data_IF_383623627819
#
_entry.id   IF_383623627819
#
_cell.length_a   1.000
_cell.length_b   1.000
_cell.length_c   1.000
_cell.angle_alpha   90.00
_cell.angle_beta   90.00
_cell.angle_gamma   90.00
#
_symmetry.space_group_name_H-M   'P 1'
#
loop_
_entity.id
_entity.type
_entity.pdbx_description
1 polymer ?
#
# COMPACT_ATOMS: atom_id res chain seq x y z
N UNK A 1 19.57 -23.06 13.10
CA UNK A 1 18.41 -24.10 12.61
C UNK A 1 16.92 -23.80 13.51
N UNK A 2 16.07 -22.97 12.98
CA UNK A 2 15.90 -22.33 11.84
C UNK A 2 15.38 -21.04 11.90
N UNK A 3 15.76 -20.17 10.71
CA UNK A 3 15.62 -18.76 10.71
C UNK A 3 14.30 -18.74 9.65
N UNK A 4 12.92 -19.43 10.21
CA UNK A 4 11.71 -19.62 9.90
C UNK A 4 11.69 -17.82 9.21
N UNK A 5 11.21 -18.18 7.94
CA UNK A 5 11.19 -16.29 7.59
C UNK A 5 9.93 -15.73 8.32
N UNK A 6 9.86 -14.88 8.50
CA UNK A 6 8.11 -14.67 8.70
C UNK A 6 7.04 -14.51 8.20
N UNK A 7 6.02 -15.48 8.78
CA UNK A 7 5.22 -15.68 8.05
C UNK A 7 4.39 -14.96 6.87
N UNK A 8 4.11 -13.49 7.31
CA UNK A 8 3.73 -12.84 6.65
C UNK A 8 4.11 -11.77 5.95
N UNK A 9 5.77 -11.94 5.34
CA UNK A 9 6.76 -11.33 4.95
C UNK A 9 6.23 -10.87 3.13
N UNK A 10 5.78 -11.66 2.99
CA UNK A 10 5.55 -11.41 1.19
C UNK A 10 4.32 -10.13 1.11
N UNK A 11 2.72 -10.48 2.31
CA UNK A 11 1.67 -9.96 2.54
C UNK A 11 2.34 -7.96 2.85
N UNK A 12 3.17 -8.34 4.13
CA UNK A 12 4.21 -7.13 4.12
C UNK A 12 4.97 -6.37 3.53
N UNK A 13 5.49 -7.03 3.03
CA UNK A 13 6.70 -6.61 1.36
C UNK A 13 5.59 -5.76 0.34
N UNK A 14 4.36 -6.21 -0.06
CA UNK A 14 3.23 -5.77 -0.88
C UNK A 14 3.04 -4.54 -0.23
N UNK A 15 2.23 -4.89 0.91
CA UNK A 15 1.96 -3.48 1.64
C UNK A 15 2.71 -2.42 1.92
N UNK A 16 3.94 -2.88 2.04
CA UNK A 16 5.59 -1.70 3.21
C UNK A 16 5.47 -1.43 1.32
N UNK A 17 5.47 -1.80 -0.54
CA UNK A 17 5.36 -1.16 -1.74
C UNK A 17 4.16 -0.21 -1.85
N UNK A 18 3.06 -0.79 -1.26
CA UNK A 18 1.68 -0.07 -1.88
C UNK A 18 1.64 1.65 -1.00
N UNK A 19 1.98 1.22 0.46
CA UNK A 19 2.37 2.05 1.15
C UNK A 19 3.83 3.20 0.61
N UNK A 20 4.75 2.70 0.11
CA UNK A 20 5.95 3.56 -0.53
C UNK A 20 5.16 4.07 -1.38
N UNK A 21 4.34 3.96 -2.15
CA UNK A 21 4.18 4.62 -3.65
C UNK A 21 2.68 5.15 -3.19
N UNK A 22 1.94 5.24 -2.61
CA UNK A 22 1.33 6.00 -1.68
C UNK A 22 1.70 7.42 -1.15
N UNK A 23 2.80 7.00 -0.24
CA UNK A 23 3.43 8.55 0.42
C UNK A 23 4.06 9.32 -0.68
N UNK A 24 4.41 8.34 -1.64
CA UNK A 24 5.81 8.84 -2.67
C UNK A 24 4.38 9.84 -3.36
N UNK A 25 3.52 9.65 -3.64
CA UNK A 25 2.59 9.67 -4.67
C UNK A 25 2.06 11.41 -3.68
N UNK A 26 1.18 11.01 -2.35
CA UNK A 26 1.14 12.51 -1.49
C UNK A 26 2.22 13.11 -1.75
N UNK A 27 3.44 12.62 -1.05
CA UNK A 27 4.63 13.84 -0.97
C UNK A 27 5.04 14.34 -2.82
N UNK A 28 5.21 13.98 -3.77
CA UNK A 28 4.79 14.99 -5.56
C UNK A 28 3.68 15.63 -5.22
N UNK A 29 2.88 15.42 -4.41
CA UNK A 29 1.33 16.68 -4.81
C UNK A 29 1.57 17.49 -3.83
N UNK A 30 1.92 17.39 -2.73
CA UNK A 30 2.48 18.46 -1.13
C UNK A 30 3.25 19.40 -2.37
N UNK A 31 4.28 18.99 -2.67
CA UNK A 31 5.24 19.48 -3.46
C UNK A 31 5.06 20.57 -4.31
N UNK A 32 4.08 19.81 -5.76
CA UNK A 32 3.16 20.68 -6.24
C UNK A 32 2.27 21.57 -5.83
N UNK A 33 1.26 21.52 -5.26
CA UNK A 33 0.31 22.76 -3.73
C UNK A 33 1.35 23.51 -3.81
N UNK A 34 2.28 23.29 -2.78
CA UNK A 34 3.24 24.47 -2.35
C UNK A 34 4.03 24.88 -3.44
N UNK A 35 4.39 24.77 -4.66
CA UNK A 35 5.27 24.79 -5.92
C UNK A 35 3.79 26.43 -6.79
N UNK A 36 2.02 25.94 -6.78
CA UNK A 36 1.09 26.85 -6.99
C UNK A 36 1.43 27.90 -6.29
N UNK A 37 1.19 27.56 -5.02
CA UNK A 37 1.57 28.78 -3.99
C UNK A 37 2.48 29.47 -3.96
N UNK A 38 3.57 29.18 -4.37
CA UNK A 38 5.37 29.71 -4.41
C UNK A 38 4.75 30.42 -6.25
N UNK A 39 4.52 30.16 -7.11
CA UNK A 39 4.43 30.66 -8.37
C UNK A 39 3.14 32.09 -8.29
N UNK A 40 1.97 31.37 -7.55
CA UNK A 40 0.91 32.71 -6.72
C UNK A 40 1.82 34.17 -5.90
N UNK A 41 2.49 33.87 -5.39
CA UNK A 41 3.32 34.76 -3.98
C UNK A 41 4.27 35.30 -5.48
N UNK A 42 5.14 34.36 -6.01
CA UNK A 42 6.14 35.04 -7.35
C UNK A 42 5.62 35.94 -8.33
N UNK A 43 4.14 35.45 -8.59
CA UNK A 43 3.42 36.64 -9.47
C UNK A 43 2.91 38.07 -9.32
N UNK A 44 2.75 37.99 -7.55
CA UNK A 44 2.26 39.17 -6.87
C UNK A 44 3.10 40.55 -6.63
N UNK A 45 4.76 39.81 -6.13
CA UNK A 45 5.95 40.28 -6.01
C UNK A 45 6.29 41.16 -7.18
N UNK A 46 7.24 42.51 -6.36
CA UNK A 46 8.20 43.25 -8.00
C UNK A 46 9.17 42.83 -7.97
N UNK A 47 10.04 43.19 -8.97
CA UNK A 47 11.57 42.55 -9.38
C UNK A 47 12.35 42.70 -7.65
N UNK A 48 12.90 41.73 -7.43
CA UNK A 48 13.95 42.38 -6.07
C UNK A 48 13.20 41.53 -4.85
N UNK A 49 12.23 41.54 -4.71
CA UNK A 49 11.30 41.80 -3.47
C UNK A 49 11.34 40.13 -3.03
N UNK A 50 11.44 38.96 -4.33
CA UNK A 50 11.33 37.47 -4.40
C UNK A 50 12.02 37.42 -3.03
N UNK A 51 13.56 36.82 -3.01
CA UNK A 51 14.40 36.26 -2.36
C UNK A 51 14.25 36.76 -0.49
N UNK A 52 14.30 37.97 -0.88
CA UNK A 52 13.72 38.83 0.84
C UNK A 52 12.93 38.14 1.45
N UNK A 53 11.13 38.17 0.82
CA UNK A 53 10.07 37.48 0.91
C UNK A 53 10.45 36.36 1.22
N UNK A 54 11.09 35.44 0.07
CA UNK A 54 11.32 33.77 1.20
C UNK A 54 12.14 33.48 2.29
N UNK A 55 13.30 34.59 2.67
CA UNK A 55 13.96 34.12 3.78
C UNK A 55 13.35 34.36 4.98
N UNK A 56 12.17 35.70 5.13
CA UNK A 56 11.48 36.38 6.00
C UNK A 56 10.03 35.36 6.23
N UNK A 57 9.40 34.58 5.26
CA UNK A 57 8.16 34.25 4.98
C UNK A 57 8.17 32.70 5.50
N UNK A 58 9.51 32.00 4.84
CA UNK A 58 9.45 30.32 4.78
C UNK A 58 10.60 29.85 5.18
N UNK A 59 10.56 28.71 5.65
CA UNK A 59 11.82 28.08 5.73
C UNK A 59 12.06 27.24 5.09
N UNK A 60 11.73 27.15 3.74
CA UNK A 60 12.21 25.99 2.60
C UNK A 60 13.27 27.20 2.05
N UNK A 61 14.45 25.82 1.71
CA UNK A 61 15.53 26.74 1.01
C UNK A 61 14.75 27.16 -0.28
N UNK A 62 15.82 27.77 -0.88
CA UNK A 62 15.66 29.04 -2.04
C UNK A 62 15.51 27.59 -3.51
N UNK A 63 16.61 26.29 -3.24
CA UNK A 63 16.72 25.50 -4.50
C UNK A 63 15.44 24.28 -4.11
N UNK A 64 14.94 24.42 -2.61
CA UNK A 64 13.37 23.74 -2.98
C UNK A 64 12.48 24.27 -3.23
N UNK A 65 12.45 25.68 -3.10
CA UNK A 65 11.51 26.19 -3.66
C UNK A 65 11.11 26.10 -5.02
N UNK A 66 12.45 26.11 -5.84
CA UNK A 66 12.81 26.17 -7.46
C UNK A 66 12.45 25.15 -8.02
N UNK A 67 12.46 24.01 -6.85
CA UNK A 67 11.89 22.50 -6.97
C UNK A 67 10.67 22.25 -7.24
N UNK A 68 9.67 22.80 -6.01
CA UNK A 68 8.49 22.86 -5.99
C UNK A 68 7.60 23.11 -7.20
N UNK A 69 7.97 24.67 -7.52
CA UNK A 69 7.35 25.77 -8.81
C UNK A 69 7.63 25.07 -10.32
N UNK A 70 8.81 23.88 -10.17
CA UNK A 70 9.08 23.20 -11.24
C UNK A 70 8.18 22.07 -11.38
N UNK A 71 7.99 21.40 -10.26
CA UNK A 71 6.60 20.10 -9.97
C UNK A 71 5.42 21.05 -10.62
N UNK A 72 4.71 21.88 -9.70
CA UNK A 72 3.84 22.65 -10.20
C UNK A 72 3.75 22.87 -11.96
N UNK A 73 5.04 23.55 -12.70
CA UNK A 73 4.85 23.44 -13.65
C UNK A 73 5.01 22.56 -14.77
N UNK A 74 4.68 20.66 -13.94
CA UNK A 74 4.82 19.68 -14.80
C UNK A 74 5.79 19.00 -14.92
N UNK A 75 7.39 19.71 -14.46
CA UNK A 75 8.12 18.66 -14.51
C UNK A 75 8.46 17.60 -13.63
N UNK A 76 9.22 16.08 -13.84
CA UNK A 76 9.05 15.37 -12.67
C UNK A 76 9.98 15.53 -11.75
N UNK A 77 9.68 15.26 -10.64
CA UNK A 77 10.70 15.32 -9.33
C UNK A 77 10.52 13.89 -8.82
N UNK A 78 12.33 13.45 -8.54
CA UNK A 78 12.82 12.30 -8.27
C UNK A 78 12.49 12.47 -6.61
N UNK A 79 11.96 11.48 -5.77
CA UNK A 79 11.91 11.31 -4.31
C UNK A 79 12.88 11.73 -3.71
N UNK A 80 14.00 11.46 -4.14
CA UNK A 80 15.16 11.78 -3.22
C UNK A 80 15.17 13.49 -3.10
N UNK A 81 14.77 14.09 -3.81
CA UNK A 81 15.25 15.57 -4.10
C UNK A 81 13.73 16.28 -2.80
N UNK A 82 12.90 15.96 -2.57
CA UNK A 82 12.18 15.82 -1.62
C UNK A 82 12.72 16.01 -0.03
N UNK A 83 13.78 15.08 0.01
CA UNK A 83 14.41 14.24 1.83
C UNK A 83 15.61 15.44 1.63
N UNK A 84 15.58 16.14 3.21
CA UNK A 84 16.44 16.52 3.24
C UNK A 84 17.47 15.33 4.34
N UNK A 85 18.61 15.31 3.56
CA UNK A 85 19.75 13.97 3.98
C UNK A 85 20.08 13.69 5.55
N UNK A 86 19.32 12.49 6.36
CA UNK A 86 20.13 12.09 7.15
C UNK A 86 21.23 11.36 7.10
N UNK A 87 21.96 11.81 8.06
CA UNK A 87 23.69 10.77 8.25
C UNK A 87 23.32 9.38 7.62
N UNK A 88 23.97 8.68 6.90
CA UNK A 88 23.65 7.70 6.17
C UNK A 88 24.05 6.20 7.19
N UNK A 89 23.04 5.55 7.29
CA UNK A 89 23.13 4.30 8.04
C UNK A 89 23.49 3.21 6.80
N UNK A 90 24.42 1.84 6.79
CA UNK A 90 24.16 1.11 5.52
C UNK A 90 23.39 0.13 5.58
N UNK A 91 23.44 0.11 4.21
CA UNK A 91 23.09 -1.49 3.34
C UNK A 91 22.20 -2.43 3.56
N UNK A 92 21.29 -2.88 3.44
CA UNK A 92 20.73 -4.45 2.79
C UNK A 92 20.69 -4.73 1.51
N UNK A 93 21.49 -6.04 1.48
CA UNK A 93 20.95 -6.51 -0.08
C UNK A 93 20.05 -7.24 -0.45
N UNK A 94 19.43 -7.61 -1.56
CA UNK A 94 18.04 -8.08 -2.13
C UNK A 94 18.63 -9.56 -1.74
N UNK A 95 17.68 -10.13 -1.20
CA UNK A 95 17.62 -11.91 -1.59
C UNK A 95 15.93 -12.35 -2.13
N UNK A 96 16.43 -12.93 -3.14
CA UNK A 96 15.17 -13.17 -3.78
C UNK A 96 14.64 -14.73 -3.72
N UNK A 97 13.93 -14.96 -2.89
CA UNK A 97 13.46 -16.72 -2.43
C UNK A 97 11.80 -16.49 -2.44
N UNK A 98 11.10 -16.74 -3.45
CA UNK A 98 9.74 -17.02 -3.32
C UNK A 98 9.23 -17.80 -4.91
N UNK A 99 8.88 -18.81 -4.69
CA UNK A 99 8.39 -19.89 -5.33
C UNK A 99 6.44 -19.48 -4.91
N UNK A 100 5.76 -19.10 -5.89
CA UNK A 100 4.10 -18.89 -5.52
C UNK A 100 3.45 -19.72 -6.54
N UNK A 101 2.56 -20.45 -5.58
CA UNK A 101 1.64 -21.39 -6.56
C UNK A 101 0.39 -20.74 -7.01
N UNK A 102 0.27 -19.62 -7.05
CA UNK A 102 -1.13 -18.95 -7.36
C UNK A 102 -1.58 -18.75 -8.74
N UNK A 103 -2.40 -19.09 -9.34
CA UNK A 103 -2.74 -18.90 -11.00
C UNK A 103 -2.55 -17.28 -10.74
N UNK A 104 -2.08 -16.91 -12.42
CA UNK A 104 -2.09 -15.64 -12.56
C UNK A 104 -3.49 -14.96 -13.34
N UNK A 105 -4.07 -15.70 -14.08
CA UNK A 105 -5.81 -15.56 -14.60
C UNK A 105 -6.50 -16.85 -14.39
N UNK A 106 -7.69 -16.69 -13.50
CA UNK A 106 -8.94 -17.71 -13.83
C UNK A 106 -9.42 -17.48 -15.63
N UNK A 107 -9.10 -18.82 -16.55
CA UNK A 107 -10.29 -18.78 -17.94
C UNK A 107 -11.54 -18.36 -17.67
N UNK A 108 -11.98 -17.40 -18.49
CA UNK A 108 -13.10 -16.60 -18.80
C UNK A 108 -13.35 -15.30 -17.80
N UNK A 109 -14.81 -14.99 -18.31
CA UNK A 109 -15.39 -13.65 -17.60
C UNK A 109 -15.29 -13.69 -15.96
N UNK A 110 -15.65 -12.33 -15.18
CA UNK A 110 -15.44 -12.65 -13.64
C UNK A 110 -16.77 -13.55 -13.60
N UNK A 111 -16.73 -14.98 -12.70
CA UNK A 111 -17.59 -15.70 -11.94
C UNK A 111 -19.16 -14.53 -11.25
N UNK A 112 -20.50 -15.25 -11.38
CA UNK A 112 -21.41 -14.67 -10.67
C UNK A 112 -20.92 -15.07 -9.19
N UNK A 113 -20.06 -13.79 -8.68
CA UNK A 113 -20.02 -14.26 -7.31
C UNK A 113 -20.95 -13.65 -5.86
N UNK A 114 -21.51 -14.60 -5.19
CA UNK A 114 -22.18 -14.42 -4.18
C UNK A 114 -21.28 -13.34 -2.90
N UNK A 115 -20.34 -13.83 -2.41
CA UNK A 115 -19.51 -13.14 -1.61
C UNK A 115 -18.64 -11.64 -3.16
N UNK A 116 -19.07 -10.60 -2.54
CA UNK A 116 -18.48 -9.35 -2.96
C UNK A 116 -17.52 -8.45 -1.93
N UNK A 117 -16.27 -8.32 -1.68
CA UNK A 117 -15.98 -7.50 -0.45
C UNK A 117 -15.98 -5.66 -1.04
N UNK A 118 -16.88 -5.26 0.04
CA UNK A 118 -17.23 -3.49 -0.18
C UNK A 118 -15.35 -2.86 -0.51
N UNK A 119 -15.42 -1.42 -1.15
CA UNK A 119 -14.59 -1.03 -0.99
C UNK A 119 -13.81 -0.26 0.53
N UNK A 120 -12.61 -0.29 0.61
CA UNK A 120 -12.17 -0.15 1.92
C UNK A 120 -12.82 -0.83 3.03
N UNK A 121 -12.67 -1.89 2.87
CA UNK A 121 -13.40 -3.02 3.86
C UNK A 121 -12.16 -4.10 3.85
N UNK A 122 -11.52 -4.11 5.37
CA UNK A 122 -10.83 -6.22 5.88
C UNK A 122 -12.05 -6.79 6.13
N UNK A 123 -11.27 -7.84 5.47
CA UNK A 123 -12.41 -9.17 5.66
C UNK A 123 -11.23 -10.26 6.41
N UNK A 124 -11.48 -10.79 7.98
CA UNK A 124 -10.83 -11.86 7.94
C UNK A 124 -12.32 -12.81 8.84
N UNK A 125 -11.44 -14.47 8.37
CA UNK A 125 -12.21 -15.34 9.23
C UNK A 125 -11.31 -16.32 9.56
N UNK A 126 -11.61 -17.05 10.72
CA UNK A 126 -10.70 -17.88 11.48
C UNK A 126 -11.52 -19.37 11.00
N UNK A 127 -11.61 -20.29 11.04
CA UNK A 127 -12.05 -21.49 10.27
C UNK A 127 -11.41 -22.09 11.85
N UNK A 128 -12.31 -23.77 12.03
CA UNK A 128 -11.82 -24.14 13.45
C UNK A 128 -10.29 -25.30 13.33
N UNK A 129 -10.14 -25.44 12.42
CA UNK A 129 -8.75 -26.04 11.97
C UNK A 129 -7.81 -24.75 12.32
N UNK A 130 -7.90 -23.73 12.68
CA UNK A 130 -7.03 -23.02 12.66
C UNK A 130 -6.51 -22.21 11.11
N UNK A 131 -7.16 -22.58 10.44
CA UNK A 131 -6.68 -22.33 9.05
C UNK A 131 -7.51 -20.73 9.16
N UNK A 132 -6.97 -19.56 8.70
CA UNK A 132 -7.06 -18.01 8.34
C UNK A 132 -7.16 -17.50 7.29
N UNK A 133 -8.52 -17.03 6.58
CA UNK A 133 -8.46 -16.17 5.66
C UNK A 133 -8.79 -14.59 5.86
N UNK A 134 -7.81 -14.03 4.84
CA UNK A 134 -7.70 -11.79 5.15
C UNK A 134 -8.11 -11.98 3.57
N UNK A 135 -8.94 -10.80 3.53
CA UNK A 135 -9.41 -10.18 2.37
C UNK A 135 -9.15 -8.43 2.79
N UNK A 136 -8.31 -7.80 1.82
CA UNK A 136 -8.32 -6.57 2.02
C UNK A 136 -7.40 -5.55 1.59
N UNK A 137 -8.62 -4.59 1.10
CA UNK A 137 -8.22 -3.62 0.00
C UNK A 137 -6.97 -3.10 -0.11
N UNK A 138 -6.70 -2.54 -1.59
CA UNK A 138 -5.79 -2.10 -2.47
C UNK A 138 -5.73 -0.74 -1.31
N UNK A 139 -4.77 0.27 -1.07
CA UNK A 139 -4.44 1.11 -1.36
C UNK A 139 -4.50 1.97 -2.14
N UNK A 140 -4.00 1.16 -3.48
CA UNK A 140 -3.50 1.94 -4.57
C UNK A 140 -4.55 2.12 -5.75
N UNK A 141 -5.58 0.72 -5.56
CA UNK A 141 -6.60 0.15 -6.61
C UNK A 141 -7.91 0.23 -5.98
N UNK A 142 -8.53 1.29 -6.05
CA UNK A 142 -10.29 1.24 -5.27
C UNK A 142 -10.71 0.01 -5.89
N UNK A 143 -11.72 -0.85 -5.10
CA UNK A 143 -12.21 -2.27 -5.78
C UNK A 143 -11.58 -3.17 -5.90
N UNK A 144 -10.19 -3.41 -5.54
CA UNK A 144 -9.18 -4.46 -5.60
C UNK A 144 -8.70 -4.58 -4.31
N UNK A 145 -8.34 -6.41 -4.26
CA UNK A 145 -8.12 -6.80 -2.89
C UNK A 145 -7.27 -7.86 -2.81
N UNK A 146 -6.06 -7.93 -1.78
CA UNK A 146 -5.32 -9.10 -1.98
C UNK A 146 -6.07 -9.87 -1.11
N UNK A 147 -6.15 -11.78 -1.87
CA UNK A 147 -6.15 -12.30 -0.34
C UNK A 147 -5.41 -13.03 -0.09
N UNK A 148 -5.57 -13.53 1.14
CA UNK A 148 -4.24 -14.49 1.89
C UNK A 148 -5.17 -15.56 2.87
N UNK A 149 -4.52 -16.99 2.38
CA UNK A 149 -4.95 -17.90 3.65
C UNK A 149 -3.28 -17.95 4.17
N UNK A 150 -3.60 -18.50 5.41
CA UNK A 150 -2.57 -18.31 6.97
C UNK A 150 -2.95 -19.85 7.45
N UNK A 151 -1.95 -21.09 7.51
CA UNK A 151 -2.27 -21.71 8.34
C UNK A 151 -1.53 -21.54 9.59
N UNK A 152 -2.46 -21.36 10.95
CA UNK A 152 -1.86 -20.83 12.25
C UNK A 152 -0.88 -21.95 12.80
N UNK A 153 -1.15 -23.35 12.42
CA UNK A 153 -0.41 -24.64 13.17
C UNK A 153 0.96 -24.89 12.28
N UNK A 154 0.90 -24.72 10.82
CA UNK A 154 1.72 -25.24 9.56
C UNK A 154 2.50 -24.00 8.81
N UNK A 155 2.41 -23.33 9.28
CA UNK A 155 3.62 -22.34 8.88
C UNK A 155 2.98 -21.93 7.42
N UNK A 156 2.30 -22.24 6.93
CA UNK A 156 2.00 -22.27 5.22
C UNK A 156 1.01 -21.11 5.16
N UNK A 157 1.39 -20.40 3.91
CA UNK A 157 -0.01 -19.23 3.58
C UNK A 157 0.61 -18.93 2.03
N UNK A 158 -0.46 -18.88 1.43
CA UNK A 158 -1.07 -18.58 -0.05
C UNK A 158 -1.33 -17.15 -0.04
N UNK A 159 -1.42 -16.76 -0.99
CA UNK A 159 -1.35 -15.21 -1.29
C UNK A 159 -1.62 -14.87 -2.69
N UNK A 160 -2.56 -13.80 -3.45
CA UNK A 160 -2.61 -13.32 -4.07
C UNK A 160 -1.10 -12.26 -4.58
N UNK A 161 -0.70 -12.69 -5.52
CA UNK A 161 0.68 -11.44 -6.08
C UNK A 161 0.32 -10.07 -6.26
N UNK A 162 -0.63 -10.12 -6.66
CA UNK A 162 -1.45 -8.76 -6.93
C UNK A 162 -2.93 -8.76 -6.73
N UNK A 163 -3.31 -7.44 -6.55
CA UNK A 163 -4.77 -7.42 -5.52
C UNK A 163 -5.80 -7.71 -7.12
N UNK A 164 -7.33 -8.26 -6.69
CA UNK A 164 -7.46 -9.25 -7.39
C UNK A 164 -9.05 -7.92 -7.71
N UNK A 165 -9.52 -7.86 -8.80
CA UNK A 165 -10.89 -7.05 -8.38
C UNK A 165 -11.74 -7.73 -7.84
N UNK A 166 -12.83 -7.51 -6.90
CA UNK A 166 -13.71 -7.54 -6.06
C UNK A 166 -14.29 -8.56 -6.25
N UNK A 167 -14.89 -8.76 -7.57
CA UNK A 167 -15.75 -10.00 -8.62
C UNK A 167 -14.54 -11.04 -8.43
N UNK A 168 -13.68 -10.99 -8.06
CA UNK A 168 -12.69 -11.95 -8.17
C UNK A 168 -12.15 -12.32 -6.75
N UNK A 169 -12.37 -12.38 -5.76
CA UNK A 169 -12.15 -12.66 -4.39
C UNK A 169 -12.85 -13.64 -4.27
N UNK A 170 -14.29 -13.95 -4.52
CA UNK A 170 -14.66 -15.20 -3.91
C UNK A 170 -13.74 -16.67 -4.68
N UNK A 171 -13.92 -16.36 -5.95
CA UNK A 171 -13.20 -17.96 -6.63
C UNK A 171 -11.76 -18.17 -5.91
N UNK A 172 -10.90 -16.60 -5.57
CA UNK A 172 -9.73 -16.54 -5.02
C UNK A 172 -9.57 -17.67 -3.55
N UNK A 173 -10.72 -16.78 -2.65
CA UNK A 173 -11.10 -17.74 -1.43
C UNK A 173 -10.81 -18.96 -1.66
N UNK A 174 -12.01 -19.20 -2.54
CA UNK A 174 -12.54 -20.96 -2.54
C UNK A 174 -11.03 -21.29 -3.52
N UNK A 175 -10.02 -20.96 -4.40
CA UNK A 175 -9.05 -21.61 -4.77
C UNK A 175 -8.24 -21.76 -3.83
N UNK A 176 -7.66 -21.61 -2.55
CA UNK A 176 -7.11 -21.41 -1.19
C UNK A 176 -7.97 -22.36 -0.64
N UNK A 177 -9.06 -22.66 -0.44
CA UNK A 177 -9.90 -23.90 0.26
C UNK A 177 -10.91 -23.22 0.82
N UNK A 178 -11.15 -22.02 1.03
CA UNK A 178 -12.35 -21.52 1.81
C UNK A 178 -13.64 -22.08 0.70
N UNK A 179 -14.32 -22.98 1.22
CA UNK A 179 -15.32 -23.82 0.37
C UNK A 179 -16.41 -22.68 -0.18
N UNK A 180 -17.34 -22.16 0.79
CA UNK A 180 -18.33 -21.03 1.01
C UNK A 180 -18.19 -20.14 1.60
N UNK A 181 -17.40 -18.83 0.78
CA UNK A 181 -17.02 -17.80 1.31
C UNK A 181 -18.11 -16.97 1.65
N UNK A 182 -18.95 -16.69 0.90
CA UNK A 182 -20.34 -16.26 1.11
C UNK A 182 -21.12 -16.53 2.46
N UNK A 183 -21.18 -17.73 3.26
CA UNK A 183 -21.43 -17.87 4.46
C UNK A 183 -20.91 -18.16 5.49
N UNK A 184 -19.44 -17.42 5.24
CA UNK A 184 -18.34 -17.63 6.17
C UNK A 184 -18.43 -16.76 7.28
N UNK A 185 -18.21 -16.55 8.63
CA UNK A 185 -18.37 -15.79 9.84
C UNK A 185 -17.46 -14.79 9.74
N UNK A 186 -17.54 -14.11 8.38
CA UNK A 186 -16.27 -12.78 8.11
C UNK A 186 -16.37 -11.76 9.68
N UNK A 187 -15.42 -11.89 10.10
CA UNK A 187 -14.92 -10.02 10.71
C UNK A 187 -14.87 -9.30 10.01
N UNK A 188 -15.35 -7.88 10.15
CA UNK A 188 -15.19 -7.06 9.13
C UNK A 188 -15.05 -5.44 10.00
N UNK A 189 -13.78 -5.27 9.50
CA UNK A 189 -13.56 -3.68 9.75
C UNK A 189 -12.64 -2.62 8.61
N UNK A 190 -13.14 -1.29 9.33
CA UNK A 190 -12.80 -0.27 7.93
C UNK A 190 -11.21 -0.41 8.03
N UNK A 191 -10.55 -0.70 6.76
CA UNK A 191 -9.10 -0.69 6.83
C UNK A 191 -8.57 0.75 6.76
N UNK A 192 -7.66 0.96 8.15
CA UNK A 192 -6.72 1.95 8.83
C UNK A 192 -5.50 1.99 7.82
N UNK A 193 -5.46 1.69 6.87
CA UNK A 193 -4.04 0.88 6.08
C UNK A 193 -2.52 0.71 6.91
N UNK A 194 -3.12 -0.52 7.49
CA UNK A 194 -2.70 -0.90 8.88
C UNK A 194 -1.14 -1.94 7.88
N UNK A 195 -0.05 -1.82 8.77
CA UNK A 195 1.48 -2.46 8.10
C UNK A 195 1.31 -3.74 8.19
N UNK A 196 0.52 -4.46 9.20
CA UNK A 196 0.15 -5.74 9.11
C UNK A 196 -0.90 -6.39 8.65
N UNK A 197 -1.80 -7.42 7.98
CA UNK A 197 -2.81 -8.38 7.50
C UNK A 197 -3.47 -8.29 8.75
N UNK A 198 -3.10 -9.47 9.59
CA UNK A 198 -3.74 -9.23 11.42
C UNK A 198 -3.14 -7.92 11.92
N UNK A 199 -2.77 -6.90 11.68
CA UNK A 199 -2.58 -5.96 12.48
C UNK A 199 -4.19 -4.99 12.65
N UNK A 200 -5.07 -5.55 11.56
CA UNK A 200 -6.16 -5.33 11.91
C UNK A 200 -6.94 -5.28 12.79
N UNK A 201 -6.80 -7.08 13.09
CA UNK A 201 -7.45 -8.02 13.50
C UNK A 201 -6.38 -8.41 14.89
N UNK A 202 -5.69 -7.99 15.81
CA UNK A 202 -4.98 -8.56 16.55
C UNK A 202 -5.51 -9.84 17.72
N UNK A 203 -6.58 -9.98 17.33
CA UNK A 203 -7.21 -11.07 18.19
C UNK A 203 -7.01 -12.62 17.24
N UNK A 204 -6.54 -12.47 15.72
CA UNK A 204 -6.58 -13.12 15.07
C UNK A 204 -5.28 -13.80 14.61
N UNK A 205 -4.26 -13.13 15.62
CA UNK A 205 -2.61 -13.06 15.61
C UNK A 205 -1.67 -14.32 16.42
N UNK A 206 -2.99 -15.05 17.01
CA UNK A 206 -2.91 -15.67 18.49
C UNK A 206 -2.27 -17.51 17.64
#
# INVERSE_FOLDING_TARGET
MDSALRLNIASDINRHHELACLRADEAINHAAEAGKLLLEVKAALKHGEWLPWLEENIFVSARQVQRYMQVAQGRPLPLRALVTKPKPQANAKPVSHLVVDAPRLFPGGPPVAEFVPEAGQCYAVILPDTTVFAVEPSLKHPGYFFVSKMDATTDVVDYTRRPVAAAWVEVNLQYFGLENPASAAWRTKPSAGVVEALGTFPECAA
#
